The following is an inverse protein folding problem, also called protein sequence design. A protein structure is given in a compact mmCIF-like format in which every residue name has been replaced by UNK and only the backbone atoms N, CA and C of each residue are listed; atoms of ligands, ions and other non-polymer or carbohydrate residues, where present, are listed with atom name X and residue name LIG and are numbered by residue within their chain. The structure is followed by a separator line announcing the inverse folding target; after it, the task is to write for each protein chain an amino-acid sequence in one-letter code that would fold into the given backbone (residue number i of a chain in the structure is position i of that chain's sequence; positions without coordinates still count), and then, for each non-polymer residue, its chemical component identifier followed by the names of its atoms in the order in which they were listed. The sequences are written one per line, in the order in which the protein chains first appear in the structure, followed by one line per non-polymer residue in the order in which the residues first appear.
data_IF_279931592257
#
_entry.id   IF_279931592257
#
_cell.length_a   1.000
_cell.length_b   1.000
_cell.length_c   1.000
_cell.angle_alpha   90.00
_cell.angle_beta   90.00
_cell.angle_gamma   90.00
#
_symmetry.space_group_name_H-M   'P 1'
#
loop_
_entity.id
_entity.type
_entity.pdbx_description
1 polymer ?
#
# COMPACT_ATOMS: atom_id res chain seq x y z
N UNK A 1 8.78 -23.21 5.14
CA UNK A 1 7.97 -22.55 6.11
C UNK A 1 7.51 -21.56 4.66
N UNK A 2 6.60 -21.42 3.65
CA UNK A 2 6.95 -20.38 2.50
C UNK A 2 5.15 -20.46 2.59
N UNK A 3 4.45 -19.41 2.85
CA UNK A 3 3.06 -19.51 2.88
C UNK A 3 2.04 -17.87 3.12
N UNK A 4 2.81 -17.11 3.45
CA UNK A 4 2.20 -16.20 3.95
C UNK A 4 2.08 -14.55 2.67
N UNK A 5 3.20 -14.88 1.73
CA UNK A 5 3.15 -13.66 0.77
C UNK A 5 2.36 -12.95 -0.40
N UNK A 6 1.18 -14.24 -0.81
CA UNK A 6 0.18 -13.45 -1.18
C UNK A 6 -1.34 -13.54 -0.38
N UNK A 7 -1.18 -14.21 0.55
CA UNK A 7 -2.57 -13.52 1.50
C UNK A 7 -2.33 -12.47 2.40
N UNK A 8 -1.71 -11.38 2.06
CA UNK A 8 -1.15 -10.62 3.53
C UNK A 8 -2.21 -9.28 2.35
N UNK A 9 -2.24 -9.65 1.12
CA UNK A 9 -2.80 -8.18 -0.21
C UNK A 9 -4.28 -9.05 0.25
N UNK A 10 -4.89 -9.85 0.56
CA UNK A 10 -6.37 -10.64 0.46
C UNK A 10 -7.17 -9.84 1.95
N UNK A 11 -6.68 -8.65 2.97
CA UNK A 11 -7.33 -8.45 3.54
C UNK A 11 -7.45 -6.86 3.34
N UNK A 12 -7.07 -6.07 2.15
CA UNK A 12 -7.14 -5.18 1.12
C UNK A 12 -7.83 -4.58 0.49
N UNK A 13 -8.41 -3.60 0.29
CA UNK A 13 -9.73 -3.49 -0.62
C UNK A 13 -9.05 -3.23 -1.72
N UNK A 14 -9.56 -3.07 -2.57
CA UNK A 14 -9.30 -2.49 -3.88
C UNK A 14 -8.59 -1.33 -4.56
N UNK A 15 -8.84 -0.47 -3.53
CA UNK A 15 -8.40 1.08 -3.42
C UNK A 15 -7.77 1.74 -2.22
N UNK A 16 -7.27 0.44 -1.52
CA UNK A 16 -6.17 0.33 -0.73
C UNK A 16 -4.94 -0.54 -1.35
N UNK A 17 -5.45 -1.65 -2.58
CA UNK A 17 -4.05 -2.14 -3.00
C UNK A 17 -3.66 -1.19 -4.18
N UNK A 18 -4.41 -0.57 -4.35
CA UNK A 18 -4.08 0.96 -5.93
C UNK A 18 -3.05 1.59 -4.90
N UNK A 19 -3.67 1.87 -3.80
CA UNK A 19 -2.86 3.56 -2.69
C UNK A 19 -1.19 2.68 -2.48
N UNK A 20 -1.03 1.64 -2.13
CA UNK A 20 0.16 0.33 -1.58
C UNK A 20 0.71 0.16 -2.83
N UNK A 21 0.38 0.08 -3.97
CA UNK A 21 0.81 0.05 -5.80
C UNK A 21 1.72 0.94 -5.73
N UNK A 22 1.03 2.48 -5.78
CA UNK A 22 1.88 3.33 -5.59
C UNK A 22 2.82 3.96 -4.76
N UNK A 23 2.38 3.67 -3.92
CA UNK A 23 3.86 3.47 -2.38
C UNK A 23 5.02 3.08 -3.00
N UNK A 24 4.32 1.39 -3.10
CA UNK A 24 6.28 0.62 -3.73
C UNK A 24 6.46 1.01 -4.45
N UNK A 25 6.36 1.80 -5.61
CA UNK A 25 6.57 2.76 -7.06
C UNK A 25 7.35 4.12 -6.35
N UNK A 26 7.03 4.31 -4.70
CA UNK A 26 7.83 6.05 -4.14
C UNK A 26 6.93 7.15 -4.72
N UNK A 27 5.73 7.06 -4.77
CA UNK A 27 5.02 7.22 -4.73
C UNK A 27 4.48 8.45 -3.05
N UNK A 28 4.68 9.56 -3.20
CA UNK A 28 4.25 10.26 -1.89
C UNK A 28 2.93 10.23 -1.94
N UNK A 29 2.10 10.69 -0.60
CA UNK A 29 0.34 10.56 -0.47
C UNK A 29 -0.16 11.43 -1.47
N UNK A 30 0.19 12.70 -1.78
CA UNK A 30 -0.12 13.94 -2.71
C UNK A 30 0.03 13.22 -4.09
N UNK A 31 0.77 12.74 -4.36
CA UNK A 31 1.08 12.51 -5.97
C UNK A 31 0.27 11.02 -6.14
N UNK A 32 -0.04 10.12 -5.17
CA UNK A 32 -1.31 9.34 -5.32
C UNK A 32 -2.70 9.89 -5.22
N UNK A 33 -2.56 11.21 -4.40
CA UNK A 33 -4.45 11.82 -4.16
C UNK A 33 -4.75 12.20 -5.72
N UNK A 34 -3.52 12.63 -6.63
CA UNK A 34 -3.26 13.47 -7.64
C UNK A 34 -3.74 12.10 -8.58
N UNK A 35 -3.28 11.18 -8.61
CA UNK A 35 -3.16 9.91 -9.76
C UNK A 35 -5.06 9.17 -9.24
N UNK A 36 -5.10 8.72 -8.11
CA UNK A 36 -6.61 8.70 -7.74
C UNK A 36 -7.03 9.38 -7.89
N UNK A 37 -7.26 10.82 -8.00
CA UNK A 37 -8.39 12.35 -8.12
C UNK A 37 -9.48 11.84 -7.00
N UNK A 38 -7.95 12.13 -5.61
CA UNK A 38 -8.39 11.86 -4.07
C UNK A 38 -8.10 12.53 -3.42
N UNK A 39 -8.48 13.88 -2.27
CA UNK A 39 -7.23 14.31 -1.65
C UNK A 39 -6.46 14.16 -1.22
N UNK A 40 -5.20 13.96 -0.96
CA UNK A 40 -4.26 13.82 -0.21
C UNK A 40 -4.47 13.46 1.53
N UNK A 41 -5.34 13.83 1.89
CA UNK A 41 -5.54 13.35 3.37
C UNK A 41 -6.47 12.22 3.44
N UNK A 42 -7.34 12.10 1.94
CA UNK A 42 -7.91 10.63 2.29
C UNK A 42 -6.81 9.63 1.87
N UNK A 43 -5.59 10.14 0.90
CA UNK A 43 -4.64 8.73 0.24
C UNK A 43 -4.09 8.71 1.91
N UNK A 44 -3.53 9.41 2.82
CA UNK A 44 -3.11 9.18 4.17
C UNK A 44 -3.65 8.09 4.80
N UNK A 45 -4.96 8.40 4.98
CA UNK A 45 -6.45 7.69 5.70
C UNK A 45 -6.24 5.97 5.02
N UNK A 46 -6.02 5.95 3.96
CA UNK A 46 -6.15 5.30 3.15
C UNK A 46 -4.36 3.79 3.59
N UNK A 47 -3.79 4.78 3.71
CA UNK A 47 -2.14 4.31 4.29
C UNK A 47 -1.80 3.83 5.57
N UNK A 48 -2.67 4.94 6.32
CA UNK A 48 -2.89 4.18 7.63
C UNK A 48 -3.65 3.21 8.12
N UNK A 49 -4.63 2.84 7.01
CA UNK A 49 -5.79 1.85 7.38
C UNK A 49 -4.96 0.51 6.87
N UNK A 50 -4.25 0.81 5.42
CA UNK A 50 -3.23 -0.67 4.99
C UNK A 50 -2.53 -1.07 6.41
N UNK A 51 -1.69 0.18 6.92
CA UNK A 51 -0.54 -0.51 7.60
C UNK A 51 -1.47 -0.96 9.27
N UNK A 52 -2.56 -0.65 9.89
CA UNK A 52 -3.24 -1.27 10.32
C UNK A 52 -3.47 -3.04 10.15
N UNK A 53 -3.70 -2.87 9.30
CA UNK A 53 -4.29 -4.41 8.05
C UNK A 53 -3.07 -4.84 8.17
N UNK A 54 -2.17 -4.67 7.38
CA UNK A 54 -0.62 -5.66 7.19
C UNK A 54 0.27 -5.29 8.60
N UNK A 55 0.05 -5.44 9.75
CA UNK A 55 0.59 -5.10 10.65
C UNK A 55 1.89 -4.15 10.52
N UNK A 56 2.10 -3.06 9.50
CA UNK A 56 3.04 -2.66 8.86
C UNK A 56 3.35 -1.27 10.19
N UNK A 57 4.57 -1.00 10.47
CA UNK A 57 4.81 0.10 11.24
C UNK A 57 5.54 0.97 11.09
N UNK A 58 5.99 0.91 9.77
CA UNK A 58 6.41 2.23 9.00
C UNK A 58 6.56 2.09 7.66
N UNK A 59 6.46 3.61 6.94
CA UNK A 59 6.30 3.28 5.52
C UNK A 59 7.44 2.22 4.48
N UNK A 60 8.27 2.40 5.23
CA UNK A 60 9.46 1.62 4.99
C UNK A 60 9.12 -0.11 4.83
N UNK A 61 8.54 -0.24 5.77
CA UNK A 61 7.93 -1.50 6.18
C UNK A 61 6.70 -1.82 5.33
N UNK A 62 5.72 -1.11 4.75
CA UNK A 62 4.72 -0.83 4.16
C UNK A 62 4.88 -1.60 2.91
N UNK A 63 6.44 -1.04 2.22
CA UNK A 63 7.00 -0.74 0.86
C UNK A 63 8.21 -2.19 0.57
N UNK A 64 8.13 -2.69 1.79
CA UNK A 64 8.73 -4.01 1.70
C UNK A 64 7.73 -5.18 1.70
N UNK A 65 6.86 -5.08 2.21
CA UNK A 65 5.72 -5.86 2.62
C UNK A 65 4.94 -5.81 0.69
N UNK A 66 4.84 -4.88 0.22
CA UNK A 66 4.31 -4.28 -1.46
C UNK A 66 5.34 -4.91 -2.27
N UNK A 67 6.97 -4.50 -1.90
CA UNK A 67 7.94 -5.44 -2.61
C UNK A 67 7.69 -6.75 -2.73
N UNK A 68 7.38 -7.63 -1.35
CA UNK A 68 7.44 -8.73 -1.36
C UNK A 68 6.59 -9.53 -1.72
N UNK A 69 5.47 -9.05 -1.67
CA UNK A 69 3.73 -9.03 -2.66
C UNK A 69 3.44 -8.97 -4.00
N UNK A 70 5.12 -8.41 -4.89
CA UNK A 70 5.23 -8.43 -6.31
C UNK A 70 4.65 -7.38 -6.74
N UNK A 71 3.82 -5.67 -5.84
CA UNK A 71 2.80 -5.14 -6.11
C UNK A 71 3.86 -3.88 -7.01
N UNK A 72 5.21 -3.66 -6.86
CA UNK A 72 5.88 -3.02 -6.96
C UNK A 72 7.12 -3.03 -8.89
N UNK A 73 6.53 -4.25 -9.17
CA UNK A 73 6.61 -5.16 -10.52
C UNK A 73 5.62 -5.07 -11.80
N UNK A 74 5.37 -3.41 -12.14
CA UNK A 74 4.74 -3.35 -13.54
C UNK A 74 5.48 -2.90 -14.32
#
# INVERSE_FOLDING_TARGET
MQGRSRNELGALTDREREVLRLLAQGKTTKEIGAELRISPRTAERHRENIMHKLGARSLADLVRIAVRAGLSRD
#
